data_IF_718285663952
#
_entry.id   IF_718285663952
#
_cell.length_a   1.000
_cell.length_b   1.000
_cell.length_c   1.000
_cell.angle_alpha   90.00
_cell.angle_beta   90.00
_cell.angle_gamma   90.00
#
_symmetry.space_group_name_H-M   'P 1'
#
loop_
_entity.id
_entity.type
_entity.pdbx_description
1 polymer ?
#
# COMPACT_ATOMS: atom_id res chain seq x y z
N UNK A 1 31.87 17.54 -8.20
CA UNK A 1 32.11 16.30 -9.04
C UNK A 1 30.25 16.70 -9.39
N UNK A 2 30.08 16.66 -10.86
CA UNK A 2 28.28 16.67 -11.00
C UNK A 2 28.04 15.98 -11.78
N UNK A 3 26.78 15.46 -11.47
CA UNK A 3 25.58 14.51 -12.13
C UNK A 3 25.03 14.58 -12.88
N UNK A 4 24.87 14.20 -14.21
CA UNK A 4 24.14 14.36 -15.38
C UNK A 4 22.43 14.12 -15.27
N UNK A 5 22.70 13.11 -14.27
CA UNK A 5 21.24 12.24 -14.01
C UNK A 5 21.00 12.00 -12.64
N UNK A 6 19.67 12.58 -12.21
CA UNK A 6 19.67 12.22 -11.07
C UNK A 6 17.76 11.29 -11.21
N UNK A 7 18.43 9.82 -10.96
CA UNK A 7 16.93 9.01 -10.96
C UNK A 7 16.34 8.97 -9.22
N UNK A 8 15.43 9.39 -9.03
CA UNK A 8 14.32 9.27 -7.49
C UNK A 8 13.78 8.01 -7.73
N UNK A 9 13.46 7.12 -6.70
CA UNK A 9 12.56 6.75 -5.95
C UNK A 9 11.20 6.96 -5.70
N UNK A 10 10.24 6.49 -5.93
CA UNK A 10 9.45 7.76 -5.27
C UNK A 10 8.60 7.60 -4.02
N UNK A 11 8.01 5.74 -3.49
CA UNK A 11 7.69 6.01 -2.42
C UNK A 11 8.52 5.76 -0.89
N UNK A 12 8.01 6.74 -0.14
CA UNK A 12 9.44 6.76 1.07
C UNK A 12 10.42 8.19 0.68
N UNK A 13 10.36 8.39 -0.46
CA UNK A 13 11.48 9.07 -0.90
C UNK A 13 11.34 10.22 -1.10
N UNK A 14 9.73 10.81 -2.09
CA UNK A 14 9.50 11.82 -2.31
C UNK A 14 8.13 11.70 -2.06
N UNK A 15 7.17 10.73 -2.33
CA UNK A 15 5.76 10.46 -1.77
C UNK A 15 5.72 10.30 -0.09
N UNK A 16 4.65 10.40 0.57
CA UNK A 16 4.51 9.78 1.89
C UNK A 16 3.71 8.57 1.96
N UNK A 17 4.32 7.79 1.46
CA UNK A 17 3.69 6.32 1.27
C UNK A 17 3.02 5.73 2.75
N UNK A 18 3.43 6.01 3.36
CA UNK A 18 3.36 5.29 4.81
C UNK A 18 1.55 5.96 4.95
N UNK A 19 1.94 7.42 4.98
CA UNK A 19 0.38 8.32 5.04
C UNK A 19 -0.33 8.01 4.09
N UNK A 20 -0.13 7.94 3.36
CA UNK A 20 -1.06 7.47 1.93
C UNK A 20 -1.42 6.25 1.93
N UNK A 21 -0.99 4.89 2.77
CA UNK A 21 -1.37 3.43 2.90
C UNK A 21 -2.20 3.70 4.16
N UNK A 22 -2.18 4.10 5.04
CA UNK A 22 -2.83 4.36 5.83
C UNK A 22 -4.17 4.95 6.01
N UNK A 23 -3.72 5.85 4.80
CA UNK A 23 -5.60 6.72 4.77
C UNK A 23 -6.19 6.10 3.63
N UNK A 24 -5.30 5.08 2.98
CA UNK A 24 -6.48 4.38 1.65
C UNK A 24 -6.59 3.24 2.39
N UNK A 25 -5.91 2.65 3.32
CA UNK A 25 -6.10 1.11 4.13
C UNK A 25 -7.46 1.78 4.34
N UNK A 26 -7.55 2.88 5.67
CA UNK A 26 -9.02 2.76 6.44
C UNK A 26 -10.31 3.05 5.39
N UNK A 27 -10.36 4.32 4.70
CA UNK A 27 -11.26 4.79 3.72
C UNK A 27 -11.76 3.36 2.69
N UNK A 28 -10.79 2.14 2.98
CA UNK A 28 -11.53 1.09 1.82
C UNK A 28 -12.34 0.20 2.61
N UNK A 29 -11.66 0.25 3.83
CA UNK A 29 -12.71 -0.64 5.10
C UNK A 29 -14.20 0.16 5.58
N UNK A 30 -13.88 1.57 5.46
CA UNK A 30 -15.39 2.24 5.51
C UNK A 30 -16.25 2.41 4.38
N UNK A 31 -15.34 2.59 3.05
CA UNK A 31 -16.40 2.45 2.12
C UNK A 31 -16.91 1.02 1.66
N UNK A 32 -16.24 -0.06 1.82
CA UNK A 32 -17.06 -1.49 2.02
C UNK A 32 -17.68 -1.52 2.84
N UNK A 33 -18.16 -0.50 4.64
CA UNK A 33 -18.99 -1.35 4.98
C UNK A 33 -18.41 -2.01 6.22
N UNK A 34 -17.03 -2.32 6.33
CA UNK A 34 -16.06 -3.01 7.21
C UNK A 34 -16.05 -2.12 8.62
N UNK A 35 -16.07 -2.99 9.44
CA UNK A 35 -15.50 -2.00 10.89
C UNK A 35 -14.33 -2.27 10.76
N UNK A 36 -13.59 -0.91 10.54
CA UNK A 36 -12.34 -1.14 10.81
C UNK A 36 -11.47 -0.86 12.54
N UNK A 37 -10.33 -1.73 12.87
CA UNK A 37 -9.80 -1.80 14.21
C UNK A 37 -8.40 -1.34 13.72
N UNK A 38 -7.70 -0.71 14.59
CA UNK A 38 -6.01 -0.12 14.58
C UNK A 38 -5.56 -1.43 14.25
N UNK A 39 -5.42 -2.76 15.43
CA UNK A 39 -5.01 -3.51 14.99
C UNK A 39 -4.54 -4.00 13.54
N UNK A 40 -5.46 -3.63 12.92
CA UNK A 40 -5.50 -4.41 11.14
C UNK A 40 -4.24 -3.96 10.90
N UNK A 41 -4.17 -2.78 10.67
CA UNK A 41 -2.98 -2.17 10.30
C UNK A 41 -1.72 -2.80 10.41
N UNK A 42 -1.43 -3.27 11.78
CA UNK A 42 -0.23 -4.29 12.82
C UNK A 42 -0.35 -5.17 11.34
N UNK A 43 -1.38 -6.04 11.02
CA UNK A 43 -1.49 -7.41 10.48
C UNK A 43 -1.16 -6.91 9.16
N UNK A 44 -1.95 -6.08 8.42
CA UNK A 44 -1.67 -6.02 7.12
C UNK A 44 0.14 -5.16 6.98
N UNK A 45 0.55 -4.54 7.77
CA UNK A 45 2.06 -4.18 7.38
C UNK A 45 3.18 -5.82 7.50
N UNK A 46 2.92 -6.87 8.34
CA UNK A 46 3.28 -7.80 8.15
C UNK A 46 2.90 -8.64 6.98
N UNK A 47 1.78 -9.12 6.25
CA UNK A 47 1.25 -9.75 5.33
C UNK A 47 1.96 -8.71 3.95
N UNK A 48 1.93 -7.37 4.00
CA UNK A 48 2.28 -6.54 2.62
C UNK A 48 4.10 -7.10 2.94
N UNK A 49 4.42 -7.32 3.55
CA UNK A 49 5.95 -7.02 3.70
C UNK A 49 6.39 -8.35 3.24
N UNK A 50 5.48 -9.71 3.79
CA UNK A 50 5.94 -11.10 3.01
C UNK A 50 5.41 -10.85 2.02
N UNK A 51 4.76 -10.67 0.97
CA UNK A 51 4.09 -10.64 -0.46
C UNK A 51 5.10 -9.77 -1.27
N UNK A 52 5.60 -8.81 -0.52
CA UNK A 52 6.32 -7.64 -1.71
C UNK A 52 7.89 -8.88 -1.26
N UNK A 53 8.61 -9.52 -0.55
CA UNK A 53 9.60 -10.26 -0.46
C UNK A 53 9.44 -11.13 -1.68
N UNK A 54 8.12 -11.92 -1.55
CA UNK A 54 7.84 -13.13 -2.83
C UNK A 54 8.10 -12.33 -3.69
N UNK A 55 7.04 -11.55 -3.94
CA UNK A 55 7.30 -10.67 -5.68
C UNK A 55 8.70 -10.70 -5.69
N UNK A 56 9.36 -9.71 -5.02
CA UNK A 56 10.95 -9.33 -5.42
C UNK A 56 12.01 -10.70 -5.83
N UNK A 57 11.69 -12.03 -5.14
CA UNK A 57 12.21 -13.21 -5.46
C UNK A 57 11.30 -13.34 -6.93
N UNK A 58 10.60 -13.25 -6.89
CA UNK A 58 9.78 -13.70 -8.48
C UNK A 58 8.77 -14.87 -8.66
N UNK A 59 8.71 -14.87 -7.09
CA UNK A 59 7.95 -15.95 -6.80
C UNK A 59 6.06 -15.83 -7.12
N UNK A 60 5.49 -14.90 -7.36
CA UNK A 60 4.44 -14.27 -7.42
C UNK A 60 4.70 -12.91 -8.59
N UNK A 61 3.46 -12.98 -9.34
CA UNK A 61 3.64 -11.74 -10.12
C UNK A 61 2.68 -10.32 -9.37
N UNK A 62 2.42 -9.16 -10.03
CA UNK A 62 2.45 -8.06 -9.42
C UNK A 62 0.68 -8.13 -9.35
N UNK A 63 -0.30 -9.04 -10.41
CA UNK A 63 -1.45 -8.80 -10.49
C UNK A 63 -1.75 -9.60 -8.55
N UNK A 64 -1.06 -11.03 -8.99
CA UNK A 64 -1.20 -11.93 -7.71
C UNK A 64 -1.15 -11.41 -6.49
N UNK A 65 0.44 -10.32 -6.25
CA UNK A 65 0.09 -9.42 -4.93
C UNK A 65 -0.55 -8.81 -4.56
N UNK A 66 -1.46 -7.89 -5.80
CA UNK A 66 -2.68 -6.84 -5.29
C UNK A 66 -3.85 -7.50 -4.60
N UNK A 67 -3.95 -9.04 -5.33
CA UNK A 67 -5.09 -9.22 -4.32
C UNK A 67 -4.71 -10.21 -3.19
N UNK A 68 -3.69 -10.97 -3.08
CA UNK A 68 -3.33 -11.96 -2.38
C UNK A 68 -2.78 -11.64 -1.04
N UNK A 69 -2.51 -10.65 -0.96
CA UNK A 69 -2.37 -9.26 0.46
C UNK A 69 -3.18 -9.34 0.84
N UNK A 70 -4.54 -9.21 0.85
CA UNK A 70 -5.83 -8.79 1.23
C UNK A 70 -6.38 -10.50 1.73
N UNK A 71 -6.39 -10.88 0.35
CA UNK A 71 -6.61 -12.47 1.03
C UNK A 71 -5.88 -13.26 2.24
N UNK A 72 -4.80 -12.87 2.47
CA UNK A 72 -4.18 -12.95 3.51
C UNK A 72 -3.99 -12.50 4.96
N UNK A 73 -4.76 -11.29 4.95
CA UNK A 73 -4.88 -10.38 5.41
C UNK A 73 -6.46 -11.24 6.34
N UNK A 74 -7.36 -10.90 5.68
CA UNK A 74 -8.82 -11.32 5.40
C UNK A 74 -8.78 -12.70 6.09
N UNK A 75 -7.70 -13.91 5.71
CA UNK A 75 -7.79 -14.98 6.01
C UNK A 75 -7.35 -15.03 7.94
N UNK A 76 -6.25 -14.32 7.89
CA UNK A 76 -5.43 -13.96 9.48
C UNK A 76 -6.14 -13.21 10.49
N UNK A 77 -7.53 -11.97 10.19
CA UNK A 77 -8.36 -11.54 10.87
C UNK A 77 -9.52 -12.04 10.87
N UNK A 78 -9.80 -13.14 9.86
CA UNK A 78 -11.21 -14.50 10.19
C UNK A 78 -12.40 -12.98 9.71
N UNK A 79 -12.31 -12.64 8.90
CA UNK A 79 -13.15 -11.78 8.00
C UNK A 79 -13.87 -12.09 6.84
N UNK A 80 -14.37 -12.43 6.49
CA UNK A 80 -15.35 -12.80 5.49
C UNK A 80 -15.52 -12.15 4.57
N UNK A 81 -14.95 -11.08 3.70
CA UNK A 81 -15.03 -10.22 2.99
C UNK A 81 -13.84 -10.52 1.28
N UNK A 82 -14.53 -9.84 0.77
CA UNK A 82 -13.60 -10.31 -1.36
C UNK A 82 -12.76 -9.23 -1.41
N UNK A 83 -11.57 -10.06 -1.22
CA UNK A 83 -10.13 -9.42 -1.49
C UNK A 83 -9.89 -8.43 -2.52
N UNK A 84 -10.61 -9.25 -4.11
CA UNK A 84 -10.58 -8.61 -4.96
C UNK A 84 -11.26 -7.54 -5.17
N UNK A 85 -12.83 -7.48 -4.61
CA UNK A 85 -12.98 -6.03 -4.42
C UNK A 85 -12.31 -5.35 -3.58
N UNK A 86 -11.97 -5.74 -2.52
CA UNK A 86 -11.13 -4.64 -1.79
C UNK A 86 -9.67 -4.17 -2.07
N UNK A 87 -8.97 -4.72 -3.07
CA UNK A 87 -7.98 -4.93 -3.29
C UNK A 87 -8.27 -3.72 -4.98
N UNK A 88 -9.07 -3.51 -5.58
CA UNK A 88 -9.33 -2.73 -6.40
C UNK A 88 -9.93 -1.17 -5.72
N UNK A 89 -10.52 -1.53 -4.93
CA UNK A 89 -11.44 0.15 -4.55
C UNK A 89 -10.25 0.80 -3.24
N UNK A 90 -8.75 0.32 -2.45
CA UNK A 90 -7.70 0.18 -2.09
C UNK A 90 -7.07 0.94 -3.26
N UNK A 91 -6.60 0.64 -4.32
CA UNK A 91 -5.73 0.63 -5.33
C UNK A 91 -6.43 2.38 -5.71
N UNK A 92 -7.49 2.22 -5.78
CA UNK A 92 -7.93 3.50 -6.26
C UNK A 92 -7.76 4.22 -5.19
N UNK A 93 -8.44 4.32 -3.43
CA UNK A 93 -7.97 5.37 -2.46
C UNK A 93 -6.31 5.47 -2.70
N UNK A 94 -5.44 4.83 -2.85
CA UNK A 94 -4.02 5.12 -2.68
C UNK A 94 -3.71 5.85 -3.96
N UNK A 95 -4.06 5.78 -5.22
CA UNK A 95 -3.97 6.55 -6.21
C UNK A 95 -4.74 7.96 -6.21
N UNK A 96 -5.29 7.96 -4.90
CA UNK A 96 -5.73 9.57 -4.89
C UNK A 96 -4.95 10.37 -3.98
N UNK A 97 -4.06 9.46 -3.24
CA UNK A 97 -3.26 10.01 -2.09
C UNK A 97 -1.90 10.79 -2.93
N UNK A 98 -1.49 12.04 -2.57
CA UNK A 98 -0.52 12.68 -2.84
C UNK A 98 0.58 13.60 -1.93
N UNK A 99 0.70 13.27 -0.78
CA UNK A 99 1.58 13.58 -0.07
C UNK A 99 2.44 13.23 -0.02
N UNK A 100 3.33 14.41 0.01
CA UNK A 100 5.20 14.42 -0.28
C UNK A 100 5.45 14.41 0.82
N UNK A 101 6.98 14.17 1.25
CA UNK A 101 7.24 14.31 1.94
C UNK A 101 8.19 15.50 2.27
N UNK A 102 8.01 15.94 3.86
CA UNK A 102 8.99 17.58 3.74
C UNK A 102 10.10 17.69 2.93
N UNK A 103 9.65 18.61 2.32
CA UNK A 103 11.34 18.91 1.01
C UNK A 103 11.00 18.57 0.09
N UNK A 104 10.11 17.65 -0.70
CA UNK A 104 10.70 16.70 -1.46
C UNK A 104 10.23 17.74 -3.12
N UNK A 105 8.69 18.53 -2.86
CA UNK A 105 8.62 19.47 -3.58
C UNK A 105 9.86 20.22 -3.92
N UNK A 106 10.57 21.00 -3.17
CA UNK A 106 11.59 22.19 -3.52
C UNK A 106 13.01 21.33 -3.68
N UNK A 107 13.02 20.11 -3.75
CA UNK A 107 13.95 19.25 -3.89
C UNK A 107 14.00 18.75 -5.70
N UNK A 108 12.99 18.86 -6.18
CA UNK A 108 12.77 18.09 -7.54
C UNK A 108 12.03 19.44 -8.42
N UNK A 109 12.22 20.37 -7.82
CA UNK A 109 11.33 21.47 -8.91
C UNK A 109 12.88 22.41 -9.66
#
# INVERSE_FOLDING_TARGET
MSYTWLIFDADGTLFDYDRAEAAAFRRTFDQNGYSFAPEYADVYREVNSQIWREFERGEITADDLRVERFARLFSRLELDTDAATFSRDYLLNLGRQADLIDGAAEVVA
#
